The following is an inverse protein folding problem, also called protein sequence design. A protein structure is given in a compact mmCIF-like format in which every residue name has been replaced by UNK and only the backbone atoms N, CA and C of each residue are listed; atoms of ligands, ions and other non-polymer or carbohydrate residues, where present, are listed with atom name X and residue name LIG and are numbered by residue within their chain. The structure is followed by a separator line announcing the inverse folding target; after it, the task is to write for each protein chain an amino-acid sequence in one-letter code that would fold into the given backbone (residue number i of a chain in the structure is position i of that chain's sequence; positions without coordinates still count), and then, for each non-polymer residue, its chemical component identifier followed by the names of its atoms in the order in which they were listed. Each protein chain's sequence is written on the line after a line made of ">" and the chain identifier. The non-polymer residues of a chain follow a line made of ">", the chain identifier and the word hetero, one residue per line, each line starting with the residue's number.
data_IF_476781558817
#
_entry.id   IF_476781558817
#
_cell.length_a   1.000
_cell.length_b   1.000
_cell.length_c   1.000
_cell.angle_alpha   90.00
_cell.angle_beta   90.00
_cell.angle_gamma   90.00
#
_symmetry.space_group_name_H-M   'P 1'
#
loop_
_entity.id
_entity.type
_entity.pdbx_description
1 polymer ?
#
# COMPACT_ATOMS: atom_id res chain seq x y z
N UNK A 1 -1.89 -12.31 -19.48
CA UNK A 1 -3.77 -12.00 -19.49
C UNK A 1 -3.43 -10.66 -18.48
N UNK A 2 -4.43 -9.89 -18.72
CA UNK A 2 -4.14 -8.81 -17.92
C UNK A 2 -5.60 -9.20 -16.60
N UNK A 3 -4.97 -9.01 -15.71
CA UNK A 3 -5.59 -9.25 -14.19
C UNK A 3 -6.79 -8.54 -14.16
N UNK A 4 -7.08 -7.16 -14.58
CA UNK A 4 -8.26 -6.39 -14.66
C UNK A 4 -9.70 -7.17 -15.01
N UNK A 5 -9.37 -8.01 -16.12
CA UNK A 5 -10.85 -9.03 -16.42
C UNK A 5 -11.10 -9.93 -15.67
N UNK A 6 -10.39 -9.92 -14.42
CA UNK A 6 -10.88 -11.51 -13.61
C UNK A 6 -11.52 -10.48 -12.30
N UNK A 7 -11.92 -9.26 -11.74
CA UNK A 7 -12.79 -8.68 -11.07
C UNK A 7 -12.23 -9.10 -9.82
N UNK A 8 -10.74 -9.35 -9.67
CA UNK A 8 -10.21 -9.67 -8.62
C UNK A 8 -10.24 -7.87 -7.45
N UNK A 9 -10.23 -6.77 -7.95
CA UNK A 9 -10.35 -6.03 -6.99
C UNK A 9 -11.65 -4.84 -7.39
N UNK A 10 -12.28 -5.03 -6.81
CA UNK A 10 -13.72 -4.36 -6.99
C UNK A 10 -13.94 -2.77 -6.43
N UNK A 11 -14.37 -1.45 -6.85
CA UNK A 11 -14.12 -0.59 -6.19
C UNK A 11 -15.36 0.27 -6.84
N UNK A 12 -15.95 1.43 -5.97
CA UNK A 12 -16.73 2.21 -6.16
C UNK A 12 -16.38 3.63 -6.79
N UNK A 13 -17.20 4.05 -7.63
CA UNK A 13 -16.76 5.51 -8.05
C UNK A 13 -16.77 6.34 -7.25
N UNK A 14 -15.91 7.17 -6.81
CA UNK A 14 -15.77 8.18 -5.99
C UNK A 14 -16.60 9.13 -5.82
N UNK A 15 -17.21 9.53 -4.91
CA UNK A 15 -18.46 10.80 -4.74
C UNK A 15 -18.19 12.16 -4.89
N UNK A 16 -18.69 12.44 -6.27
CA UNK A 16 -18.48 13.92 -6.17
C UNK A 16 -18.76 14.98 -5.45
N UNK A 17 -17.75 15.40 -4.54
CA UNK A 17 -17.88 16.76 -3.54
C UNK A 17 -17.54 18.03 -4.00
N UNK A 18 -16.37 18.71 -3.79
CA UNK A 18 -15.68 19.64 -3.89
C UNK A 18 -15.58 19.66 -5.46
N UNK A 19 -14.59 18.96 -5.67
CA UNK A 19 -14.52 18.20 -6.82
C UNK A 19 -14.63 17.12 -7.65
N UNK A 20 -14.93 17.33 -8.99
CA UNK A 20 -15.19 15.87 -9.51
C UNK A 20 -13.91 15.07 -9.83
N UNK A 21 -13.78 13.73 -8.97
CA UNK A 21 -12.44 13.33 -9.76
C UNK A 21 -12.67 12.40 -11.13
N UNK A 22 -13.47 12.45 -11.84
CA UNK A 22 -14.21 11.41 -12.94
C UNK A 22 -14.23 10.38 -12.98
N UNK A 23 -13.41 9.39 -13.53
CA UNK A 23 -13.10 7.90 -13.22
C UNK A 23 -12.27 7.04 -12.55
N UNK A 24 -12.38 7.86 -10.52
CA UNK A 24 -11.75 7.32 -9.78
C UNK A 24 -11.93 6.76 -9.08
N UNK A 25 -11.62 5.19 -8.49
CA UNK A 25 -12.31 4.46 -7.31
C UNK A 25 -11.73 4.26 -6.24
N UNK A 26 -12.64 4.15 -5.35
CA UNK A 26 -12.27 3.61 -4.04
C UNK A 26 -12.78 2.25 -3.60
N UNK A 27 -11.83 1.55 -3.40
CA UNK A 27 -11.60 0.06 -3.35
C UNK A 27 -12.67 -0.11 -2.06
N UNK A 28 -13.31 -1.23 -2.81
CA UNK A 28 -14.67 -1.71 -1.67
C UNK A 28 -14.53 -2.66 -1.34
N UNK A 29 -13.66 -3.80 -2.18
CA UNK A 29 -13.58 -5.29 -1.89
C UNK A 29 -12.26 -5.96 -3.05
N UNK A 30 -11.44 -6.68 -2.43
CA UNK A 30 -10.42 -7.37 -2.86
C UNK A 30 -10.75 -9.05 -2.76
N UNK A 31 -11.03 -9.83 -3.81
CA UNK A 31 -11.15 -11.29 -4.09
C UNK A 31 -9.75 -12.23 -3.45
N UNK A 32 -9.28 -11.95 -2.24
CA UNK A 32 -8.66 -12.54 -1.59
C UNK A 32 -8.70 -14.20 -2.07
N UNK A 33 -9.65 -15.29 -1.86
CA UNK A 33 -9.54 -16.44 -1.96
C UNK A 33 -8.78 -16.68 -3.33
N UNK A 34 -9.70 -15.82 -4.89
CA UNK A 34 -8.97 -16.12 -6.04
C UNK A 34 -7.68 -15.91 -5.99
N UNK A 35 -6.62 -14.53 -5.36
CA UNK A 35 -5.67 -14.72 -5.61
C UNK A 35 -4.97 -15.01 -4.15
N UNK A 36 -5.55 -16.55 -3.26
CA UNK A 36 -4.71 -17.19 -2.50
C UNK A 36 -4.64 -18.50 -3.41
N UNK A 37 -5.58 -18.74 -4.61
CA UNK A 37 -5.61 -19.98 -5.09
C UNK A 37 -4.69 -19.74 -6.24
N UNK A 38 -4.58 -19.09 -6.94
CA UNK A 38 -3.39 -18.27 -8.08
C UNK A 38 -2.06 -18.52 -6.98
N UNK A 39 -2.08 -17.63 -6.30
CA UNK A 39 -0.30 -18.14 -5.35
C UNK A 39 -0.19 -19.15 -4.60
N UNK A 40 -1.12 -20.39 -4.81
CA UNK A 40 -0.77 -21.90 -3.86
C UNK A 40 -0.55 -22.84 -5.77
N UNK A 41 -1.03 -22.15 -7.05
CA UNK A 41 -0.84 -22.75 -7.69
C UNK A 41 0.46 -22.18 -8.29
N UNK A 42 1.53 -21.39 -8.19
CA UNK A 42 2.98 -20.48 -8.32
C UNK A 42 2.57 -19.40 -9.08
N UNK A 43 1.74 -18.86 -9.20
CA UNK A 43 1.23 -17.69 -10.02
C UNK A 43 1.63 -16.72 -9.40
N UNK A 44 2.34 -15.63 -9.77
CA UNK A 44 2.69 -14.24 -9.19
C UNK A 44 1.79 -13.20 -9.76
N UNK A 45 0.81 -12.98 -9.49
CA UNK A 45 -0.42 -11.69 -9.51
C UNK A 45 0.30 -10.21 -9.63
N UNK A 46 0.23 -9.51 -10.82
CA UNK A 46 0.56 -8.36 -11.00
C UNK A 46 -0.43 -7.29 -11.17
N UNK A 47 -0.84 -6.52 -10.27
CA UNK A 47 -1.90 -5.99 -10.35
C UNK A 47 -1.81 -4.59 -10.73
N UNK A 48 -2.74 -3.89 -12.02
CA UNK A 48 -2.16 -2.88 -12.19
C UNK A 48 -3.48 -1.77 -11.48
N UNK A 49 -3.06 -0.45 -11.28
CA UNK A 49 -4.07 0.37 -10.80
C UNK A 49 -5.29 0.95 -11.44
N UNK A 50 -5.67 0.25 -11.58
CA UNK A 50 -7.10 0.35 -12.32
C UNK A 50 -8.05 -1.10 -11.86
N UNK A 51 -9.30 -0.71 -11.57
CA UNK A 51 -10.38 -1.34 -10.99
C UNK A 51 -11.59 -1.30 -11.39
N UNK A 52 -12.95 -2.06 -11.18
CA UNK A 52 -13.99 -2.07 -12.01
C UNK A 52 -15.34 -1.33 -10.87
N UNK A 53 -16.19 -1.36 -11.17
CA UNK A 53 -17.31 -0.93 -10.50
C UNK A 53 -18.66 -2.58 -10.63
N UNK A 54 -18.03 -3.14 -11.02
CA UNK A 54 -19.12 -4.48 -11.66
C UNK A 54 -19.78 -4.05 -12.58
N UNK A 55 -20.10 -2.68 -13.08
CA UNK A 55 -21.30 -2.68 -14.07
C UNK A 55 -20.52 -2.43 -15.42
N UNK A 56 -19.32 -3.06 -16.11
CA UNK A 56 -18.89 -2.46 -17.13
C UNK A 56 -17.85 -0.93 -16.50
N UNK A 57 -17.71 -0.59 -15.90
CA UNK A 57 -17.11 0.84 -15.80
C UNK A 57 -15.48 0.62 -15.19
N UNK A 58 -14.58 0.88 -15.74
CA UNK A 58 -12.88 0.64 -15.28
C UNK A 58 -12.78 2.72 -14.48
N UNK A 59 -11.95 2.04 -13.52
CA UNK A 59 -11.78 3.16 -12.70
C UNK A 59 -10.58 3.42 -12.12
N UNK A 60 -10.00 4.51 -11.95
CA UNK A 60 -8.18 4.52 -11.67
C UNK A 60 -7.95 4.47 -10.42
N UNK A 61 -7.34 4.02 -9.70
CA UNK A 61 -7.23 4.02 -7.83
C UNK A 61 -5.64 3.74 -7.87
N UNK A 62 -5.40 4.68 -6.72
CA UNK A 62 -4.04 4.51 -6.25
C UNK A 62 -3.77 3.36 -6.34
N UNK A 63 -2.35 3.17 -6.22
CA UNK A 63 -1.54 2.43 -6.47
C UNK A 63 -0.97 1.49 -5.16
N UNK A 64 -0.46 2.86 -3.91
CA UNK A 64 -0.48 2.36 -2.70
C UNK A 64 -1.68 1.79 -2.05
N UNK A 65 -2.71 2.13 -2.54
CA UNK A 65 -4.07 1.86 -2.21
C UNK A 65 -4.41 0.62 -2.57
N UNK A 66 -4.34 -0.14 -3.65
CA UNK A 66 -4.22 -1.55 -3.89
C UNK A 66 -3.55 -2.32 -3.48
N UNK A 67 -2.45 -2.01 -3.43
CA UNK A 67 -0.79 -2.38 -2.23
C UNK A 67 -1.50 -2.93 -0.75
N UNK A 68 -1.95 -2.15 -0.46
CA UNK A 68 -2.36 -1.66 1.15
C UNK A 68 -4.04 -3.07 0.94
N UNK A 69 -4.71 -2.22 0.63
CA UNK A 69 -6.06 -3.37 0.36
C UNK A 69 -5.45 -4.86 0.09
N UNK A 70 -4.97 -5.06 -0.81
CA UNK A 70 -4.38 -6.66 -1.54
C UNK A 70 -3.88 -6.87 0.21
N UNK A 71 -2.68 -6.55 0.51
CA UNK A 71 -2.36 -7.20 1.62
C UNK A 71 -3.18 -7.24 2.72
N UNK A 72 -3.93 -6.33 3.26
CA UNK A 72 -4.91 -6.13 4.29
C UNK A 72 -5.88 -7.93 3.98
N UNK A 73 -6.39 -7.70 2.86
CA UNK A 73 -7.26 -9.00 2.27
C UNK A 73 -6.47 -10.57 2.48
N UNK A 74 -5.27 -10.57 2.39
CA UNK A 74 -4.33 -11.78 1.98
C UNK A 74 -4.02 -12.09 3.36
N UNK A 75 -3.96 -11.26 4.15
CA UNK A 75 -3.80 -11.03 5.77
C UNK A 75 -4.39 -12.18 6.45
N UNK A 76 -5.32 -12.32 6.11
CA UNK A 76 -6.51 -13.51 6.89
C UNK A 76 -6.05 -14.97 6.41
N UNK A 77 -5.25 -14.77 5.59
CA UNK A 77 -4.61 -16.19 4.36
C UNK A 77 -3.41 -16.79 4.68
N UNK A 78 -2.62 -15.70 5.14
CA UNK A 78 -1.11 -15.69 4.51
C UNK A 78 -0.55 -14.92 6.33
N UNK A 79 0.95 -15.24 6.21
CA UNK A 79 1.90 -13.95 7.06
C UNK A 79 2.33 -13.03 5.79
N UNK A 80 1.84 -11.93 5.64
CA UNK A 80 2.07 -10.89 4.80
C UNK A 80 3.23 -9.90 5.60
N UNK A 81 4.27 -9.95 4.44
CA UNK A 81 5.21 -8.46 4.67
C UNK A 81 4.84 -7.51 3.32
N UNK A 82 4.02 -6.45 3.38
CA UNK A 82 3.86 -4.94 2.89
C UNK A 82 5.36 -4.59 2.35
N UNK A 83 5.64 -4.13 1.32
CA UNK A 83 6.63 -3.67 0.58
C UNK A 83 6.53 -2.76 -0.13
N UNK A 84 6.63 -1.23 -0.08
CA UNK A 84 6.66 -0.45 -0.29
C UNK A 84 7.92 0.18 -1.22
N UNK A 85 8.18 0.13 -2.45
CA UNK A 85 9.23 0.83 -2.81
C UNK A 85 9.04 2.36 -3.44
N UNK A 86 9.99 3.07 -3.26
CA UNK A 86 10.75 4.22 -3.50
C UNK A 86 11.55 4.70 -4.15
N UNK A 87 12.06 6.39 -4.13
CA UNK A 87 13.71 6.29 -4.50
C UNK A 87 14.39 6.45 -3.72
N UNK A 88 13.66 6.81 -2.34
CA UNK A 88 14.73 6.84 -1.21
C UNK A 88 14.95 5.49 -0.59
N UNK A 89 15.73 5.24 0.46
CA UNK A 89 16.28 3.92 0.84
C UNK A 89 15.03 3.78 2.23
N UNK A 90 14.51 4.81 2.56
CA UNK A 90 13.65 4.50 3.86
C UNK A 90 13.08 5.83 3.72
N UNK A 91 12.16 5.90 5.09
CA UNK A 91 11.91 7.25 5.70
C UNK A 91 12.88 7.92 5.76
N UNK A 92 13.36 9.02 5.91
CA UNK A 92 14.77 9.89 6.09
C UNK A 92 14.69 10.75 7.35
N UNK A 93 15.51 11.40 8.54
CA UNK A 93 15.09 11.94 9.00
C UNK A 93 15.13 13.24 8.67
N UNK A 94 16.34 13.81 7.40
CA UNK A 94 16.64 14.40 6.72
C UNK A 94 16.24 14.57 5.49
N UNK A 95 16.01 14.83 4.60
CA UNK A 95 15.84 14.76 2.67
C UNK A 95 16.20 14.93 2.30
N UNK A 96 17.50 15.59 2.55
CA UNK A 96 18.68 15.92 2.39
C UNK A 96 20.14 15.11 2.44
N UNK A 97 19.79 13.93 3.52
CA UNK A 97 21.16 13.32 3.71
C UNK A 97 19.97 11.75 3.44
N UNK A 98 20.67 11.43 2.48
CA UNK A 98 20.32 9.64 2.23
C UNK A 98 20.06 9.03 3.14
N UNK A 99 21.34 8.68 4.07
CA UNK A 99 21.71 8.09 5.14
C UNK A 99 21.13 8.32 6.40
N UNK A 100 20.14 9.30 6.56
CA UNK A 100 19.24 9.63 7.53
C UNK A 100 18.39 8.64 8.04
N UNK A 101 18.25 7.87 7.10
CA UNK A 101 16.93 6.53 7.32
C UNK A 101 16.46 6.06 8.77
N UNK A 102 15.46 6.53 9.18
CA UNK A 102 15.03 5.93 10.56
C UNK A 102 14.97 4.18 10.14
N UNK A 103 15.10 3.42 10.67
CA UNK A 103 14.67 2.09 10.31
C UNK A 103 14.09 1.07 10.94
N UNK A 104 12.88 2.17 11.97
CA UNK A 104 12.01 1.70 12.79
C UNK A 104 10.79 2.67 12.88
N UNK A 105 9.93 2.92 12.63
CA UNK A 105 8.81 3.56 13.34
C UNK A 105 7.23 3.17 13.81
N UNK A 106 7.39 3.09 15.27
CA UNK A 106 5.72 2.78 15.82
C UNK A 106 4.95 3.85 15.71
N UNK A 107 3.72 3.59 15.94
CA UNK A 107 2.69 4.88 15.76
C UNK A 107 2.96 5.90 16.93
N UNK A 108 3.24 5.95 17.96
CA UNK A 108 3.99 7.24 18.78
C UNK A 108 5.12 8.01 18.15
N UNK A 109 6.34 7.59 17.86
CA UNK A 109 7.37 7.97 17.00
C UNK A 109 6.93 8.46 16.02
N UNK A 110 6.03 7.97 15.16
CA UNK A 110 5.13 8.76 14.18
C UNK A 110 4.94 9.98 14.05
N UNK A 111 3.81 10.22 15.01
CA UNK A 111 3.03 11.38 15.45
C UNK A 111 4.00 12.26 16.28
N UNK A 112 5.08 11.98 16.76
CA UNK A 112 5.74 12.94 17.09
C UNK A 112 7.01 13.30 15.83
N UNK A 113 7.18 12.98 14.60
CA UNK A 113 7.75 12.94 13.51
C UNK A 113 6.58 13.84 12.92
N UNK A 114 5.83 13.94 13.25
CA UNK A 114 4.91 14.67 12.37
C UNK A 114 4.30 16.20 12.89
N UNK A 115 4.91 15.90 14.26
CA UNK A 115 4.59 17.02 15.35
C UNK A 115 5.86 18.03 14.65
N UNK A 116 7.07 17.37 15.00
CA UNK A 116 8.67 18.06 15.01
C UNK A 116 8.87 18.61 13.32
N UNK A 117 8.22 17.84 12.71
CA UNK A 117 8.14 18.62 10.92
C UNK A 117 9.32 18.00 9.99
N UNK A 118 9.70 16.58 11.00
CA UNK A 118 10.95 15.55 10.14
C UNK A 118 9.91 15.08 9.03
N UNK A 119 8.18 14.61 9.06
CA UNK A 119 7.75 13.88 8.14
C UNK A 119 6.46 14.63 7.78
N UNK A 120 6.80 14.64 6.44
CA UNK A 120 5.60 15.85 6.02
C UNK A 120 4.79 14.94 4.24
N UNK A 121 4.33 16.31 4.38
CA UNK A 121 3.30 16.08 2.56
C UNK A 121 3.09 14.32 2.52
N UNK A 122 3.43 14.36 1.28
CA UNK A 122 2.81 12.74 0.97
C UNK A 122 3.51 11.93 1.71
N UNK A 123 4.20 11.73 2.33
CA UNK A 123 4.78 10.60 3.35
C UNK A 123 3.81 10.68 4.59
N UNK A 124 3.40 11.17 5.04
CA UNK A 124 2.34 11.51 6.11
C UNK A 124 1.10 9.96 5.25
N UNK A 125 0.27 10.21 4.38
CA UNK A 125 -0.81 9.53 4.35
C UNK A 125 -0.45 8.29 3.64
N UNK A 126 1.01 7.76 3.49
CA UNK A 126 1.37 6.68 3.03
C UNK A 126 1.86 5.57 4.90
N UNK A 127 2.67 6.51 5.49
CA UNK A 127 2.86 5.70 6.75
C UNK A 127 1.28 6.07 7.83
N UNK A 128 0.44 6.69 7.37
CA UNK A 128 -1.12 6.44 7.95
C UNK A 128 -1.36 5.12 7.28
N UNK A 129 -1.61 4.97 5.94
CA UNK A 129 -2.23 3.87 5.48
C UNK A 129 -1.31 2.53 5.23
N UNK A 130 -0.04 2.40 6.42
CA UNK A 130 1.10 1.23 7.03
C UNK A 130 0.60 0.89 7.78
N UNK A 131 -0.36 2.05 8.62
CA UNK A 131 0.04 1.47 9.87
C UNK A 131 -1.91 0.72 10.09
N UNK A 132 -2.28 1.51 9.01
CA UNK A 132 -3.64 0.57 8.93
C UNK A 132 -3.51 -0.88 8.49
N UNK A 133 -2.69 -0.83 7.64
CA UNK A 133 -2.51 -1.85 7.15
C UNK A 133 -1.75 -3.28 8.10
N UNK A 134 -0.99 -2.69 9.05
CA UNK A 134 -0.35 -3.54 10.07
C UNK A 134 -1.66 -3.98 11.26
N UNK A 135 -2.62 -3.00 11.77
CA UNK A 135 -3.54 -3.13 12.42
C UNK A 135 -4.43 -3.81 11.71
N UNK A 136 -4.87 -4.12 10.92
CA UNK A 136 -5.71 -4.82 9.88
C UNK A 136 -5.21 -6.57 9.87
N UNK A 137 -4.02 -7.03 10.30
CA UNK A 137 -3.17 -8.09 10.31
C UNK A 137 -2.13 -8.05 9.40
N UNK A 138 -1.84 -7.45 8.60
CA UNK A 138 -0.81 -7.09 7.81
C UNK A 138 0.78 -7.51 8.90
N UNK A 139 1.93 -8.58 8.62
CA UNK A 139 2.61 -8.41 9.92
C UNK A 139 3.67 -8.20 9.81
N UNK A 140 3.88 -7.48 8.40
CA UNK A 140 5.29 -6.42 8.31
C UNK A 140 4.55 -5.14 7.45
N UNK A 141 5.35 -4.15 7.27
CA UNK A 141 5.18 -3.04 6.71
C UNK A 141 6.47 -2.31 6.61
N UNK A 142 7.11 -2.68 4.98
CA UNK A 142 8.47 -1.75 5.29
C UNK A 142 8.50 -0.52 3.91
N UNK A 143 9.24 0.19 4.00
CA UNK A 143 9.77 1.09 2.90
C UNK A 143 10.72 1.35 2.66
N UNK A 144 11.18 0.81 1.57
CA UNK A 144 12.85 0.97 0.71
C UNK A 144 12.86 1.27 -0.04
N UNK A 145 14.00 1.51 -1.26
CA UNK A 145 14.51 1.25 -2.12
C UNK A 145 14.15 -0.06 -3.67
N UNK A 146 13.75 0.59 -4.35
CA UNK A 146 13.52 -0.60 -5.17
C UNK A 146 14.48 -1.55 -5.54
N UNK A 147 15.65 -1.33 -6.01
CA UNK A 147 16.52 -1.93 -5.79
C UNK A 147 17.29 -2.42 -4.63
N UNK A 148 16.49 -2.55 -3.29
CA UNK A 148 16.91 -2.58 -1.40
C UNK A 148 16.06 -3.46 -1.49
N UNK A 149 15.00 -3.91 -2.45
CA UNK A 149 14.07 -5.14 -1.77
C UNK A 149 14.11 -6.12 -1.14
N UNK A 150 15.55 -6.98 -1.61
CA UNK A 150 15.91 -8.12 -0.93
C UNK A 150 16.82 -8.07 -0.01
N UNK A 151 17.04 -7.07 0.40
CA UNK A 151 17.88 -6.32 2.03
C UNK A 151 17.01 -6.39 3.28
N UNK A 152 18.30 -6.18 4.42
CA UNK A 152 17.46 -5.53 5.13
C UNK A 152 17.37 -4.01 5.69
N UNK A 153 17.78 -2.84 4.37
CA UNK A 153 17.36 -1.57 4.34
C UNK A 153 15.95 -1.09 4.07
N UNK A 154 15.88 0.03 4.83
CA UNK A 154 14.40 0.49 4.60
C UNK A 154 13.52 0.49 5.79
N UNK A 155 12.64 1.17 6.13
CA UNK A 155 12.11 1.89 7.45
C UNK A 155 10.96 0.78 7.49
N UNK A 156 10.82 0.12 9.25
CA UNK A 156 9.53 -1.08 8.97
C UNK A 156 9.12 0.17 9.86
N UNK A 157 7.32 -0.60 9.90
CA UNK A 157 6.68 0.36 10.61
C UNK A 157 6.46 -0.72 11.71
N UNK A 158 6.03 -0.44 12.65
CA UNK A 158 5.79 -1.68 13.73
C UNK A 158 4.57 -0.98 14.90
N UNK A 159 3.96 -1.60 15.12
CA UNK A 159 2.90 -1.90 16.10
C UNK A 159 2.42 -0.57 17.25
#
# INVERSE_FOLDING_TARGET
>A
MLFRSMNVIRSVKRPVKEVDYGFVGDVEKVDASLLADLIHKGVVPVMAPLTHDGQGNMLNTNADTIAGETAKALSALFDVTLVYCFEKKGVLRDENDDDSVIPEITRSEFEQYVADGVIQGGMIPKLENSFEAINAGVTEVVITLASAIKGSEGTRIKK
#
